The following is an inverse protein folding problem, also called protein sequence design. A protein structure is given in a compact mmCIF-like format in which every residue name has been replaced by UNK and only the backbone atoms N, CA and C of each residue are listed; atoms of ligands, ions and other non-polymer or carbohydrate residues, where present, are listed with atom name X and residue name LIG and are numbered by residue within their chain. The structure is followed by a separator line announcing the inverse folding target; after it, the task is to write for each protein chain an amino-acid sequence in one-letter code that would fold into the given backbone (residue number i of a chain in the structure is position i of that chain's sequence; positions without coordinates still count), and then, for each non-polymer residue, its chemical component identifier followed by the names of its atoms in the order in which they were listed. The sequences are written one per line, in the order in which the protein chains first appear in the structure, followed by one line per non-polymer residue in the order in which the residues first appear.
data_IF_136639529637
#
_entry.id   IF_136639529637
#
_cell.length_a   1.000
_cell.length_b   1.000
_cell.length_c   1.000
_cell.angle_alpha   90.00
_cell.angle_beta   90.00
_cell.angle_gamma   90.00
#
_symmetry.space_group_name_H-M   'P 1'
#
loop_
_entity.id
_entity.type
_entity.pdbx_description
1 polymer ?
#
# COMPACT_ATOMS: atom_id res chain seq x y z
N UNK A 1 2.72 26.49 -20.60
CA UNK A 1 2.87 26.00 -21.60
C UNK A 1 1.61 25.42 -22.68
N UNK A 2 1.52 24.71 -23.29
CA UNK A 2 0.37 23.83 -23.88
C UNK A 2 0.57 22.28 -23.44
N UNK A 3 -0.02 21.49 -23.29
CA UNK A 3 -0.14 20.53 -23.14
C UNK A 3 -0.08 19.03 -24.08
N UNK A 4 0.80 18.32 -24.10
CA UNK A 4 1.03 17.95 -25.76
C UNK A 4 0.37 16.67 -25.53
N UNK A 5 -0.64 16.68 -24.67
CA UNK A 5 -2.30 15.74 -25.17
C UNK A 5 -2.55 17.25 -25.65
N UNK A 6 -3.98 17.76 -25.16
CA UNK A 6 -5.15 18.07 -25.95
C UNK A 6 -4.48 19.65 -26.35
N UNK A 7 -3.66 19.74 -26.20
CA UNK A 7 -2.88 21.62 -27.18
C UNK A 7 -3.67 22.57 -25.90
N UNK A 8 -4.50 22.24 -24.86
CA UNK A 8 -4.97 23.36 -23.56
C UNK A 8 -3.69 23.70 -23.23
N UNK A 9 -3.74 25.34 -22.87
CA UNK A 9 -2.90 26.35 -22.14
C UNK A 9 -2.65 25.06 -20.90
N UNK A 10 -1.74 25.28 -20.34
CA UNK A 10 -1.40 24.75 -18.70
C UNK A 10 -0.19 25.34 -18.27
N UNK A 11 -0.39 25.95 -16.73
CA UNK A 11 1.13 26.78 -16.13
C UNK A 11 2.35 26.17 -16.11
N UNK A 12 2.95 26.99 -15.85
CA UNK A 12 4.40 26.59 -15.52
C UNK A 12 4.92 26.02 -14.92
N UNK A 13 4.04 25.47 -13.67
CA UNK A 13 4.07 25.17 -12.49
C UNK A 13 2.72 24.26 -12.01
N UNK A 14 2.27 23.51 -13.57
CA UNK A 14 1.62 22.52 -13.35
C UNK A 14 1.97 21.20 -13.66
N UNK A 15 2.02 20.42 -12.77
CA UNK A 15 2.17 18.92 -13.33
C UNK A 15 0.99 18.04 -13.63
N UNK A 16 -0.31 18.33 -14.30
CA UNK A 16 -1.28 17.92 -14.80
C UNK A 16 -2.06 18.95 -15.70
N UNK A 17 -2.45 18.36 -16.90
CA UNK A 17 -3.18 19.52 -17.30
C UNK A 17 -4.57 18.89 -17.45
N UNK A 18 -5.22 20.27 -16.14
CA UNK A 18 -6.88 20.52 -16.05
C UNK A 18 -7.67 20.23 -16.93
N UNK A 19 -7.51 20.28 -18.68
CA UNK A 19 -8.93 19.69 -19.36
C UNK A 19 -8.65 18.37 -19.72
N UNK A 20 -7.46 17.61 -19.08
CA UNK A 20 -7.51 15.96 -19.69
C UNK A 20 -6.58 15.42 -18.59
N UNK A 21 -6.60 16.01 -17.91
CA UNK A 21 -5.65 14.54 -16.04
C UNK A 21 -4.55 14.25 -16.77
N UNK A 22 -3.65 14.49 -17.98
CA UNK A 22 -2.40 13.82 -18.11
C UNK A 22 -1.73 14.31 -17.41
N UNK A 23 -0.68 13.99 -16.70
CA UNK A 23 0.93 14.48 -16.79
C UNK A 23 1.11 14.89 -17.64
N UNK A 24 1.97 16.79 -17.65
CA UNK A 24 2.92 17.26 -17.87
C UNK A 24 4.67 17.02 -17.68
N UNK A 25 5.51 17.00 -18.78
CA UNK A 25 7.03 16.97 -18.22
C UNK A 25 7.15 18.28 -18.11
N UNK A 26 7.61 18.60 -16.67
CA UNK A 26 8.46 20.09 -17.26
C UNK A 26 10.05 19.41 -17.08
N UNK A 27 10.65 20.04 -18.25
CA UNK A 27 12.07 20.30 -18.73
C UNK A 27 12.64 20.64 -17.52
N UNK A 28 13.49 20.50 -16.91
CA UNK A 28 14.35 21.10 -15.75
C UNK A 28 14.57 22.17 -16.43
N UNK A 29 14.65 23.43 -15.91
CA UNK A 29 14.86 24.70 -16.38
C UNK A 29 15.98 24.90 -15.28
N UNK A 30 16.85 23.98 -15.41
CA UNK A 30 18.66 24.06 -15.39
C UNK A 30 18.80 25.57 -15.93
N UNK A 31 19.27 26.63 -14.61
CA UNK A 31 19.47 28.32 -14.99
C UNK A 31 20.25 28.22 -15.69
N UNK A 32 20.05 28.72 -17.08
CA UNK A 32 21.52 28.88 -17.84
C UNK A 32 21.95 30.55 -17.62
N UNK A 33 22.51 30.00 -16.96
CA UNK A 33 23.74 31.30 -16.29
C UNK A 33 25.12 31.29 -17.34
N UNK A 34 24.63 32.46 -18.53
CA UNK A 34 25.66 32.19 -19.37
C UNK A 34 26.51 33.08 -19.08
N UNK A 35 27.78 32.60 -18.77
CA UNK A 35 29.00 33.40 -18.50
C UNK A 35 29.63 33.36 -19.66
N UNK A 36 29.79 34.65 -20.17
CA UNK A 36 30.18 35.06 -21.52
C UNK A 36 31.92 35.73 -21.17
N UNK A 37 32.72 35.18 -21.93
CA UNK A 37 33.94 35.75 -21.47
C UNK A 37 34.78 37.08 -21.58
N UNK A 38 35.53 37.36 -20.59
CA UNK A 38 36.62 38.23 -21.12
C UNK A 38 36.57 39.70 -21.30
N UNK A 39 36.63 40.65 -20.86
CA UNK A 39 37.95 41.30 -20.60
C UNK A 39 38.39 41.91 -19.04
N UNK A 40 39.61 41.73 -19.01
CA UNK A 40 40.39 42.36 -18.10
C UNK A 40 40.96 43.36 -17.27
N UNK A 41 41.04 43.73 -16.26
CA UNK A 41 42.45 44.50 -15.76
C UNK A 41 42.62 44.69 -14.36
N UNK A 42 43.46 44.02 -14.03
CA UNK A 42 44.61 44.27 -12.59
C UNK A 42 44.09 45.13 -11.68
N UNK A 43 44.30 45.03 -10.50
CA UNK A 43 44.64 45.31 -9.12
C UNK A 43 45.09 44.43 -8.15
N UNK A 44 45.85 45.23 -7.10
CA UNK A 44 47.11 44.10 -6.11
C UNK A 44 46.66 44.53 -5.14
N UNK A 45 46.54 43.42 -4.13
CA UNK A 45 47.08 43.20 -2.97
C UNK A 45 47.02 41.74 -1.99
N UNK A 46 48.29 41.70 -1.54
CA UNK A 46 48.14 41.15 0.04
C UNK A 46 47.09 40.12 0.79
N UNK A 47 47.52 39.23 0.78
CA UNK A 47 46.08 37.98 1.16
C UNK A 47 46.10 37.83 2.89
N UNK A 48 45.16 36.85 3.45
CA UNK A 48 45.24 36.68 4.46
C UNK A 48 44.77 35.22 4.67
N UNK A 49 45.17 34.51 5.84
CA UNK A 49 44.86 33.34 5.93
C UNK A 49 43.30 32.23 5.37
N UNK A 50 43.34 30.99 5.25
CA UNK A 50 42.77 29.94 4.35
C UNK A 50 41.76 29.59 5.60
N UNK A 51 40.65 29.92 6.12
CA UNK A 51 39.88 29.03 7.10
C UNK A 51 39.52 27.51 6.60
N UNK A 52 39.73 26.79 6.96
CA UNK A 52 39.51 25.25 7.13
C UNK A 52 37.97 24.95 6.33
N UNK A 53 38.27 24.02 5.11
CA UNK A 53 36.54 23.43 4.65
C UNK A 53 35.74 23.15 5.51
N UNK A 54 35.08 23.88 6.03
CA UNK A 54 33.55 23.35 6.86
C UNK A 54 32.95 22.25 6.10
N UNK A 55 33.37 21.30 6.22
CA UNK A 55 32.08 20.27 5.60
C UNK A 55 30.92 20.57 6.20
N UNK A 56 29.99 20.85 5.37
CA UNK A 56 28.20 20.88 5.49
C UNK A 56 27.71 19.83 6.22
N UNK A 57 27.07 19.52 7.46
CA UNK A 57 26.95 19.02 8.22
C UNK A 57 25.65 18.36 7.54
N UNK A 58 25.60 17.07 6.77
CA UNK A 58 24.58 16.42 6.48
C UNK A 58 23.03 16.73 7.18
N UNK A 59 22.51 17.37 6.97
CA UNK A 59 21.00 17.41 7.68
C UNK A 59 19.74 16.31 6.79
N UNK A 60 19.66 14.97 8.03
CA UNK A 60 18.81 14.24 7.53
C UNK A 60 17.43 14.81 7.80
N UNK A 61 16.21 14.77 6.57
CA UNK A 61 14.94 14.82 7.09
C UNK A 61 14.48 14.09 8.23
N UNK A 62 14.07 14.29 9.58
CA UNK A 62 13.97 13.96 11.06
C UNK A 62 12.49 13.28 10.55
N UNK A 63 11.55 13.16 9.71
CA UNK A 63 10.91 12.29 9.01
C UNK A 63 11.12 11.14 8.47
N UNK A 64 11.82 11.47 7.29
CA UNK A 64 12.08 9.85 6.24
C UNK A 64 13.48 9.86 6.30
N UNK A 65 14.46 10.23 7.15
CA UNK A 65 16.13 10.22 6.82
C UNK A 65 16.51 10.81 5.71
N UNK A 66 16.34 10.91 4.64
CA UNK A 66 16.91 11.42 3.64
C UNK A 66 17.61 12.70 4.08
N UNK A 67 18.78 12.70 2.95
CA UNK A 67 19.42 14.18 3.07
C UNK A 67 18.81 15.55 2.54
N UNK A 68 18.84 16.72 3.47
CA UNK A 68 18.37 17.64 3.19
C UNK A 68 19.64 18.86 3.16
N UNK A 69 19.58 19.52 2.22
CA UNK A 69 19.98 20.90 2.35
C UNK A 69 20.11 21.91 3.35
N UNK A 70 21.24 22.79 3.81
CA UNK A 70 20.94 23.65 4.49
C UNK A 70 19.69 24.52 4.45
N UNK A 71 19.20 25.09 3.31
CA UNK A 71 18.72 26.10 3.24
C UNK A 71 16.98 25.68 2.59
N UNK A 72 16.64 24.07 3.24
CA UNK A 72 15.62 23.68 2.58
C UNK A 72 14.54 23.90 3.43
N UNK A 73 13.47 24.44 3.15
CA UNK A 73 12.38 24.87 4.30
C UNK A 73 11.69 23.35 4.51
N UNK A 74 11.46 22.78 3.50
CA UNK A 74 11.03 21.70 3.17
C UNK A 74 11.78 20.42 2.62
N UNK A 75 11.43 18.94 3.03
CA UNK A 75 12.07 17.55 2.50
C UNK A 75 11.09 17.27 0.91
N UNK A 76 12.53 17.43 0.00
CA UNK A 76 12.56 17.08 -1.03
C UNK A 76 11.75 15.60 -1.66
N UNK A 77 11.56 14.69 -0.31
CA UNK A 77 11.63 13.34 -0.89
C UNK A 77 9.87 12.91 0.20
N UNK A 78 10.05 13.97 0.85
CA UNK A 78 8.69 13.58 1.51
C UNK A 78 7.53 14.75 1.81
N UNK A 79 7.97 15.61 1.82
CA UNK A 79 7.01 17.24 2.03
C UNK A 79 7.01 17.76 3.45
N UNK A 80 7.14 17.29 4.10
CA UNK A 80 7.42 17.54 5.73
C UNK A 80 8.94 18.91 5.71
N UNK A 81 7.87 19.49 6.41
CA UNK A 81 8.60 20.81 6.56
C UNK A 81 10.45 20.57 7.97
N UNK A 82 11.42 20.84 7.42
CA UNK A 82 12.36 21.15 7.94
C UNK A 82 12.73 22.39 9.15
N UNK A 83 12.59 22.42 10.13
CA UNK A 83 12.52 23.55 11.06
C UNK A 83 13.82 24.46 11.10
N UNK A 84 13.86 25.43 11.52
CA UNK A 84 14.14 26.89 11.77
C UNK A 84 13.80 27.81 13.07
N UNK A 85 14.19 27.98 14.19
CA UNK A 85 13.72 28.76 14.95
C UNK A 85 13.73 30.44 14.69
N UNK A 86 12.88 31.02 15.62
CA UNK A 86 12.69 32.35 15.43
C UNK A 86 12.31 33.25 14.84
N UNK A 87 11.57 34.15 14.61
CA UNK A 87 10.25 34.67 15.37
C UNK A 87 9.55 35.47 14.13
N UNK A 88 7.86 35.53 14.52
CA UNK A 88 6.79 34.95 15.79
C UNK A 88 5.94 36.39 16.14
N UNK A 89 4.79 36.29 15.27
CA UNK A 89 4.24 37.59 15.56
C UNK A 89 2.43 37.02 15.50
N UNK A 90 1.63 36.87 16.88
CA UNK A 90 0.23 36.79 17.06
C UNK A 90 -0.63 36.43 15.50
N UNK A 91 -1.21 35.75 16.68
CA UNK A 91 -2.49 34.93 16.17
C UNK A 91 -2.84 33.20 17.06
N UNK A 92 -3.84 33.91 18.23
CA UNK A 92 -4.48 32.68 19.35
C UNK A 92 -4.71 31.73 18.67
N UNK A 93 -4.81 30.27 18.89
CA UNK A 93 -5.11 29.14 18.67
C UNK A 93 -6.72 28.83 19.50
N UNK A 94 -7.64 28.60 18.37
CA UNK A 94 -8.99 27.85 18.67
C UNK A 94 -8.56 26.26 19.16
N UNK A 95 -8.98 25.97 20.64
CA UNK A 95 -9.44 24.57 20.53
C UNK A 95 -10.62 24.48 20.29
N UNK A 96 -10.91 22.94 19.72
CA UNK A 96 -12.23 22.56 19.59
C UNK A 96 -12.78 22.25 20.79
N UNK A 97 -13.75 22.92 21.15
CA UNK A 97 -14.99 22.76 21.90
C UNK A 97 -15.53 21.47 21.65
N UNK A 98 -15.34 20.46 22.43
CA UNK A 98 -16.58 19.22 22.45
C UNK A 98 -17.65 19.84 23.20
N UNK A 99 -18.78 19.05 22.69
CA UNK A 99 -20.27 19.77 23.48
C UNK A 99 -20.64 18.66 24.13
N UNK A 100 -20.91 18.17 25.80
CA UNK A 100 -21.43 17.16 25.86
C UNK A 100 -22.29 17.85 26.99
N UNK A 101 -23.60 16.84 27.28
CA UNK A 101 -24.89 17.85 27.88
C UNK A 101 -25.28 17.64 29.22
N UNK A 102 -26.01 18.54 29.86
CA UNK A 102 -26.80 19.20 30.78
C UNK A 102 -27.68 20.44 31.13
N UNK A 103 -29.11 20.20 31.35
CA UNK A 103 -29.85 19.68 32.40
C UNK A 103 -30.25 20.56 33.18
N UNK A 104 -31.40 21.20 32.96
CA UNK A 104 -32.71 21.51 34.03
C UNK A 104 -32.35 23.13 34.93
N UNK A 105 -33.64 23.63 35.09
CA UNK A 105 -32.58 24.10 36.06
C UNK A 105 -34.07 25.42 36.21
N UNK A 106 -34.95 25.82 36.11
CA UNK A 106 -36.33 26.91 36.57
C UNK A 106 -35.82 28.75 36.70
N UNK A 107 -36.47 29.66 35.82
CA UNK A 107 -36.71 30.69 36.87
C UNK A 107 -37.77 31.61 35.71
N UNK A 108 -38.90 32.34 36.12
CA UNK A 108 -39.66 32.81 35.46
C UNK A 108 -39.18 34.28 34.91
N UNK A 109 -39.66 35.21 34.56
CA UNK A 109 -41.08 35.68 34.28
C UNK A 109 -41.46 36.16 32.92
N UNK A 110 -42.70 36.14 32.13
CA UNK A 110 -43.72 36.90 30.76
C UNK A 110 -42.55 37.98 30.01
N UNK A 111 -43.10 37.46 28.72
CA UNK A 111 -44.13 38.07 28.42
C UNK A 111 -44.88 37.32 26.85
N UNK A 112 -45.85 37.70 26.33
CA UNK A 112 -47.50 36.99 25.49
C UNK A 112 -46.79 37.41 24.48
N UNK A 113 -46.31 35.85 23.49
CA UNK A 113 -47.20 36.19 21.96
C UNK A 113 -47.68 34.57 21.72
N UNK A 114 -48.91 34.59 21.42
CA UNK A 114 -50.01 33.24 21.07
C UNK A 114 -49.61 32.99 19.51
N UNK A 115 -49.28 31.39 19.48
CA UNK A 115 -49.65 30.91 18.10
C UNK A 115 -50.37 29.44 18.21
N UNK A 116 -51.78 29.00 18.01
CA UNK A 116 -52.34 28.33 18.44
C UNK A 116 -51.90 26.78 17.31
N UNK A 117 -50.95 25.85 17.68
CA UNK A 117 -51.08 24.32 16.70
C UNK A 117 -52.36 23.46 17.13
N UNK A 118 -52.28 22.63 16.73
CA UNK A 118 -53.29 21.57 16.72
C UNK A 118 -54.80 21.64 16.52
N UNK A 119 -55.73 20.62 16.28
CA UNK A 119 -55.01 18.87 16.40
C UNK A 119 -56.51 18.07 15.51
N UNK A 120 -56.03 16.66 15.25
CA UNK A 120 -56.92 15.77 15.64
C UNK A 120 -57.67 15.70 14.29
N UNK A 121 -56.90 14.54 13.37
CA UNK A 121 -57.68 13.03 13.08
C UNK A 121 -59.18 12.63 12.42
N UNK A 122 -58.90 11.92 11.60
CA UNK A 122 -59.88 10.63 11.06
C UNK A 122 -60.63 10.84 9.64
N UNK A 123 -60.89 9.11 9.47
CA UNK A 123 -62.21 8.84 8.71
C UNK A 123 -62.37 9.31 7.38
N UNK A 124 -62.28 8.73 5.92
CA UNK A 124 -62.58 8.50 4.87
C UNK A 124 -62.19 7.98 3.95
N UNK A 125 -63.32 7.05 3.96
CA UNK A 125 -63.03 6.31 2.14
C UNK A 125 -63.39 6.31 1.25
N UNK A 126 -62.60 5.80 -0.11
CA UNK A 126 -63.32 5.74 -1.48
C UNK A 126 -62.27 4.92 -2.13
N UNK A 127 -62.78 4.49 -3.16
CA UNK A 127 -62.59 3.46 -4.16
C UNK A 127 -63.05 3.59 -5.66
N UNK A 128 -61.69 3.53 -6.24
CA UNK A 128 -62.27 3.53 -8.17
C UNK A 128 -60.89 2.45 -8.42
N UNK A 129 -60.52 2.04 -9.59
CA UNK A 129 -61.69 1.64 -9.93
C UNK A 129 -61.04 0.99 -11.56
N UNK A 130 -60.82 -0.55 -11.59
CA UNK A 130 -60.02 -1.11 -12.97
C UNK A 130 -61.25 -1.12 -14.03
N UNK A 131 -60.48 -0.65 -15.07
CA UNK A 131 -61.07 -1.32 -16.68
C UNK A 131 -60.04 -1.40 -17.43
N UNK A 132 -60.15 -2.27 -18.70
CA UNK A 132 -59.04 -2.18 -19.34
C UNK A 132 -59.59 -2.79 -21.20
N UNK A 133 -58.75 -2.80 -22.61
CA UNK A 133 -58.86 -3.17 -23.28
C UNK A 133 -58.09 -2.12 -24.56
N UNK A 134 -57.43 -3.08 -25.10
CA UNK A 134 -57.16 -2.45 -26.57
C UNK A 134 -55.83 -2.70 -27.50
N UNK A 135 -55.58 -4.01 -28.06
CA UNK A 135 -54.28 -4.16 -29.06
C UNK A 135 -55.16 -3.74 -30.17
N UNK A 136 -54.47 -3.73 -31.00
CA UNK A 136 -53.70 -4.21 -32.36
C UNK A 136 -52.06 -4.16 -32.40
N UNK A 137 -51.91 -5.47 -32.63
CA UNK A 137 -50.37 -6.01 -33.25
C UNK A 137 -50.45 -5.41 -35.21
N UNK A 138 -49.24 -5.04 -35.20
CA UNK A 138 -48.51 -5.91 -36.26
C UNK A 138 -47.38 -5.18 -36.86
N UNK A 139 -46.19 -5.54 -37.04
CA UNK A 139 -44.61 -4.70 -37.53
C UNK A 139 -43.49 -5.71 -37.00
N UNK A 140 -43.59 -6.89 -37.60
CA UNK A 140 -42.00 -7.92 -37.65
C UNK A 140 -41.20 -7.57 -38.39
N UNK A 141 -40.22 -7.82 -37.51
CA UNK A 141 -39.02 -8.83 -37.99
C UNK A 141 -37.43 -8.67 -37.08
N UNK A 142 -37.10 -9.81 -37.41
CA UNK A 142 -35.50 -10.24 -37.17
C UNK A 142 -35.14 -9.97 -35.48
N UNK A 143 -35.09 -11.78 -35.27
CA UNK A 143 -34.10 -11.99 -33.99
C UNK A 143 -32.83 -11.80 -34.73
N UNK A 144 -31.82 -11.21 -34.28
CA UNK A 144 -30.69 -10.81 -34.24
C UNK A 144 -29.18 -11.46 -33.36
N UNK A 145 -29.30 -12.68 -33.51
CA UNK A 145 -28.09 -13.61 -32.89
C UNK A 145 -26.73 -13.49 -33.71
N UNK A 146 -26.28 -12.92 -32.68
CA UNK A 146 -24.30 -13.16 -32.47
C UNK A 146 -23.62 -12.26 -33.69
N UNK A 147 -22.48 -11.85 -33.57
CA UNK A 147 -21.39 -12.82 -32.98
C UNK A 147 -20.60 -11.23 -32.17
N UNK A 148 -19.94 -11.82 -31.46
CA UNK A 148 -19.13 -10.99 -30.11
C UNK A 148 -17.50 -10.54 -30.41
N UNK A 149 -17.42 -10.07 -29.39
CA UNK A 149 -15.74 -9.07 -29.84
C UNK A 149 -14.97 -9.91 -28.58
N UNK A 150 -14.95 -11.14 -28.08
CA UNK A 150 -14.43 -11.80 -27.38
C UNK A 150 -12.96 -12.11 -28.00
N UNK A 151 -11.89 -11.26 -28.65
CA UNK A 151 -10.91 -11.18 -29.30
C UNK A 151 -10.00 -10.13 -29.10
N UNK A 152 -10.21 -9.30 -28.05
CA UNK A 152 -9.03 -8.31 -27.77
C UNK A 152 -8.32 -8.96 -26.38
N UNK A 153 -8.57 -10.05 -25.65
CA UNK A 153 -7.81 -11.22 -25.59
C UNK A 153 -7.17 -11.73 -26.32
N UNK A 154 -6.20 -12.57 -26.01
CA UNK A 154 -5.30 -13.69 -27.05
C UNK A 154 -3.87 -12.67 -27.17
N UNK A 155 -4.14 -11.57 -27.93
CA UNK A 155 -2.89 -10.96 -28.36
C UNK A 155 -1.53 -11.24 -27.11
N UNK A 156 -1.99 -9.81 -26.13
CA UNK A 156 -0.91 -10.02 -24.94
C UNK A 156 -0.21 -11.27 -24.23
N UNK A 157 -1.69 -12.12 -23.94
CA UNK A 157 -1.72 -13.73 -23.33
C UNK A 157 -0.69 -14.15 -24.23
N UNK A 158 -0.52 -14.43 -25.36
CA UNK A 158 0.36 -15.18 -26.09
C UNK A 158 1.69 -14.81 -25.90
N UNK A 159 2.08 -13.53 -26.47
CA UNK A 159 3.74 -13.01 -25.88
C UNK A 159 4.11 -12.86 -24.60
N UNK A 160 3.42 -13.08 -23.64
CA UNK A 160 4.07 -13.27 -22.53
C UNK A 160 4.22 -14.77 -21.88
N UNK A 161 3.25 -15.58 -22.36
CA UNK A 161 3.71 -17.09 -22.40
C UNK A 161 5.28 -17.07 -23.33
N UNK A 162 5.18 -16.42 -24.37
CA UNK A 162 5.88 -16.83 -25.40
C UNK A 162 7.25 -16.48 -24.39
N UNK A 163 7.62 -14.99 -23.81
CA UNK A 163 8.94 -14.96 -23.21
C UNK A 163 8.96 -15.85 -21.87
N UNK A 164 7.74 -16.22 -21.52
CA UNK A 164 7.90 -17.50 -20.11
C UNK A 164 8.77 -19.05 -20.85
N UNK A 165 8.48 -19.22 -22.07
CA UNK A 165 8.86 -20.59 -22.47
C UNK A 165 10.34 -20.15 -23.00
N UNK A 166 10.58 -19.57 -23.27
CA UNK A 166 12.00 -18.63 -23.91
C UNK A 166 12.94 -18.98 -22.82
N UNK A 167 12.46 -17.91 -21.57
CA UNK A 167 13.57 -18.08 -20.50
C UNK A 167 13.37 -19.25 -19.45
N UNK A 168 12.64 -20.12 -19.59
CA UNK A 168 12.60 -21.44 -19.37
C UNK A 168 13.37 -22.52 -19.82
N UNK A 169 13.16 -22.01 -21.33
CA UNK A 169 14.01 -23.25 -21.89
C UNK A 169 16.14 -22.87 -21.51
N UNK A 170 16.07 -21.23 -21.38
CA UNK A 170 17.27 -20.62 -21.44
C UNK A 170 17.89 -21.25 -19.93
N UNK A 171 17.43 -21.03 -18.80
CA UNK A 171 17.65 -21.18 -17.67
C UNK A 171 17.78 -22.85 -17.68
N UNK A 172 16.99 -23.56 -18.12
CA UNK A 172 17.13 -25.34 -18.23
C UNK A 172 18.79 -25.64 -19.04
N UNK A 173 18.79 -24.71 -19.96
CA UNK A 173 20.21 -24.88 -20.50
C UNK A 173 21.38 -24.53 -19.57
N UNK A 174 20.99 -23.43 -19.06
CA UNK A 174 22.02 -22.94 -17.80
C UNK A 174 22.57 -23.98 -16.62
N UNK A 175 21.42 -24.46 -16.16
CA UNK A 175 21.41 -25.37 -14.79
C UNK A 175 21.99 -26.92 -15.50
N UNK A 176 21.78 -27.57 -16.45
CA UNK A 176 22.41 -28.94 -17.24
C UNK A 176 23.92 -28.29 -17.70
N UNK A 177 24.24 -27.59 -18.09
CA UNK A 177 25.13 -27.11 -18.65
C UNK A 177 26.48 -26.98 -17.29
N UNK A 178 26.08 -26.81 -16.55
CA UNK A 178 26.52 -26.57 -14.78
C UNK A 178 26.89 -28.32 -14.24
N UNK A 179 26.56 -29.26 -15.04
CA UNK A 179 26.35 -30.61 -14.63
C UNK A 179 27.11 -31.38 -15.20
N UNK A 180 28.19 -30.59 -16.46
CA UNK A 180 29.24 -31.29 -16.82
C UNK A 180 30.65 -31.47 -17.19
N UNK A 181 31.31 -31.06 -15.70
CA UNK A 181 32.45 -31.39 -15.29
C UNK A 181 32.53 -31.22 -13.32
N UNK A 182 32.97 -32.16 -13.18
CA UNK A 182 33.91 -33.79 -13.27
C UNK A 182 33.72 -34.76 -12.98
N UNK A 183 33.56 -35.70 -13.23
CA UNK A 183 33.88 -37.22 -12.53
C UNK A 183 35.76 -37.53 -12.53
N UNK A 184 35.53 -38.26 -11.63
CA UNK A 184 36.63 -39.39 -11.56
C UNK A 184 36.05 -39.90 -9.64
N UNK A 185 35.75 -40.74 -8.99
CA UNK A 185 36.08 -42.43 -9.38
C UNK A 185 36.84 -42.74 -8.10
N UNK A 186 36.14 -43.92 -7.19
CA UNK A 186 37.01 -44.08 -6.11
C UNK A 186 36.46 -45.48 -5.26
N UNK A 187 36.02 -46.18 -5.98
CA UNK A 187 36.43 -47.59 -5.37
C UNK A 187 34.73 -47.92 -4.55
N UNK A 188 33.83 -49.14 -4.55
CA UNK A 188 33.57 -49.56 -3.76
C UNK A 188 33.81 -50.89 -2.68
N UNK A 189 33.43 -51.18 -1.61
CA UNK A 189 33.79 -52.11 -1.32
C UNK A 189 32.78 -52.64 -0.10
N UNK A 190 32.49 -53.61 -0.03
CA UNK A 190 31.00 -54.24 0.75
C UNK A 190 31.93 -55.23 1.64
N UNK A 191 31.50 -55.53 2.92
CA UNK A 191 31.73 -56.51 3.76
C UNK A 191 31.06 -56.63 4.54
N UNK A 192 29.90 -57.98 4.83
CA UNK A 192 28.60 -58.30 6.12
C UNK A 192 30.13 -59.50 6.93
N UNK A 193 29.31 -59.91 7.69
CA UNK A 193 29.84 -61.19 8.45
C UNK A 193 30.45 -60.50 9.86
N UNK A 194 30.35 -60.76 10.92
CA UNK A 194 29.71 -61.61 12.48
C UNK A 194 29.39 -61.88 13.31
N UNK A 195 28.69 -62.03 14.17
CA UNK A 195 28.29 -62.80 15.24
C UNK A 195 29.35 -62.63 16.11
N UNK A 196 29.28 -62.20 17.73
CA UNK A 196 29.93 -62.96 18.66
C UNK A 196 29.03 -62.85 20.16
N UNK A 197 28.08 -63.78 20.48
CA UNK A 197 27.50 -63.32 22.05
C UNK A 197 28.65 -63.72 22.88
N UNK A 198 28.44 -62.85 24.13
CA UNK A 198 29.30 -62.77 25.20
C UNK A 198 28.75 -62.10 26.72
N UNK A 199 27.77 -62.94 27.18
CA UNK A 199 27.04 -62.89 28.15
C UNK A 199 28.00 -63.28 29.51
N UNK A 200 28.25 -61.62 30.27
CA UNK A 200 28.70 -61.73 31.82
C UNK A 200 27.97 -61.13 32.55
N UNK A 201 27.42 -61.37 33.18
CA UNK A 201 26.61 -60.92 34.54
C UNK A 201 27.46 -60.83 35.66
N UNK A 202 27.57 -59.56 36.14
CA UNK A 202 28.25 -59.97 37.98
C UNK A 202 27.41 -58.60 37.90
N UNK A 203 27.09 -58.42 39.63
CA UNK A 203 25.96 -57.65 40.57
C UNK A 203 26.52 -56.68 41.18
N UNK A 204 26.68 -55.33 41.32
CA UNK A 204 26.47 -54.60 43.09
C UNK A 204 27.65 -53.81 42.87
N UNK A 205 26.96 -52.76 43.23
CA UNK A 205 27.41 -52.35 44.47
C UNK A 205 26.46 -50.56 44.04
N UNK A 206 25.90 -50.00 45.62
CA UNK A 206 25.40 -48.38 45.51
C UNK A 206 26.61 -47.92 45.40
N UNK A 207 25.90 -46.32 44.37
CA UNK A 207 26.65 -45.33 44.43
C UNK A 207 25.55 -44.35 44.58
N UNK A 208 25.42 -44.07 45.54
CA UNK A 208 25.01 -42.51 46.04
C UNK A 208 25.40 -41.75 45.20
N UNK A 209 25.25 -40.72 44.28
CA UNK A 209 25.55 -39.24 44.06
C UNK A 209 24.12 -38.58 43.39
N UNK A 210 24.05 -37.73 44.79
CA UNK A 210 23.12 -36.96 43.96
C UNK A 210 23.75 -35.80 43.64
N UNK A 211 23.91 -36.13 42.11
CA UNK A 211 23.89 -35.06 40.94
C UNK A 211 22.80 -33.91 41.18
N UNK A 212 23.03 -32.79 41.76
CA UNK A 212 22.37 -31.64 41.70
C UNK A 212 22.05 -31.24 40.41
N UNK A 213 20.62 -31.75 40.27
CA UNK A 213 20.18 -30.53 39.45
C UNK A 213 20.53 -29.01 38.65
N UNK A 214 21.42 -29.05 37.35
CA UNK A 214 21.90 -27.42 37.35
C UNK A 214 19.97 -27.48 36.56
N UNK A 215 19.55 -26.47 37.13
CA UNK A 215 18.21 -26.17 36.56
C UNK A 215 18.45 -25.40 35.47
N UNK A 216 18.63 -25.59 34.37
CA UNK A 216 18.97 -24.92 33.00
C UNK A 216 17.48 -25.19 32.78
N UNK A 217 16.76 -23.67 32.57
CA UNK A 217 15.30 -23.47 31.94
C UNK A 217 15.30 -24.30 30.47
N UNK A 218 15.11 -25.35 30.54
CA UNK A 218 15.22 -25.93 29.28
C UNK A 218 13.41 -25.57 28.27
N UNK A 219 13.49 -24.10 27.85
CA UNK A 219 12.08 -23.74 27.51
C UNK A 219 11.43 -24.68 26.34
N UNK A 220 10.72 -25.15 26.22
CA UNK A 220 10.39 -26.27 25.39
C UNK A 220 10.43 -25.53 24.16
N UNK A 221 10.66 -26.07 22.79
CA UNK A 221 10.64 -24.95 21.70
C UNK A 221 9.93 -26.35 20.27
N UNK A 222 9.13 -25.22 19.83
CA UNK A 222 8.34 -26.20 19.13
C UNK A 222 8.66 -26.29 18.04
N UNK A 223 9.25 -27.27 16.86
CA UNK A 223 9.55 -27.93 15.98
C UNK A 223 8.65 -27.69 14.57
N UNK A 224 7.27 -28.07 15.01
CA UNK A 224 5.98 -27.87 13.91
C UNK A 224 5.98 -26.52 13.81
N UNK A 225 5.66 -26.10 12.33
CA UNK A 225 5.40 -24.36 12.21
C UNK A 225 3.46 -25.11 12.42
N UNK A 226 3.06 -23.60 13.35
CA UNK A 226 1.84 -23.39 14.15
C UNK A 226 0.58 -23.10 12.54
N UNK A 227 -0.07 -23.05 13.25
CA UNK A 227 -1.68 -23.01 12.04
C UNK A 227 -1.59 -21.24 12.57
N UNK A 228 -2.41 -20.91 11.78
CA UNK A 228 -2.81 -18.82 12.16
C UNK A 228 -4.21 -18.76 11.37
N UNK A 229 -4.82 -17.35 12.24
CA UNK A 229 -6.35 -16.93 11.63
C UNK A 229 -5.71 -15.81 12.23
N UNK A 230 -6.36 -14.73 11.10
CA UNK A 230 -6.44 -13.22 11.51
C UNK A 230 -7.59 -13.05 12.09
N UNK A 231 -7.39 -12.63 13.56
CA UNK A 231 -8.37 -12.33 14.50
C UNK A 231 -9.03 -10.59 14.25
N UNK A 232 -8.18 -9.58 13.62
CA UNK A 232 -8.55 -8.56 13.71
C UNK A 232 -7.43 -7.55 12.60
N UNK A 233 -7.78 -6.63 11.74
CA UNK A 233 -6.72 -5.71 11.06
C UNK A 233 -6.81 -4.29 11.30
N UNK A 234 -5.84 -3.72 11.20
CA UNK A 234 -5.85 -2.24 11.99
C UNK A 234 -4.57 -1.36 11.05
N UNK A 235 -4.45 -0.33 11.52
CA UNK A 235 -3.29 0.65 10.76
C UNK A 235 -2.49 1.49 11.34
N UNK A 236 -1.29 1.66 11.60
CA UNK A 236 -0.83 2.84 11.93
C UNK A 236 0.02 3.60 11.22
N UNK A 237 -0.72 5.09 10.37
CA UNK A 237 -0.52 5.33 9.08
C UNK A 237 0.09 4.73 8.29
N UNK A 238 0.46 4.33 6.99
CA UNK A 238 0.37 3.56 6.11
C UNK A 238 1.04 2.03 6.40
N UNK A 239 1.56 1.64 7.78
CA UNK A 239 1.41 0.45 8.30
C UNK A 239 0.12 -0.60 8.47
N UNK A 240 0.17 -1.23 7.74
CA UNK A 240 -1.03 -2.33 8.32
C UNK A 240 -0.96 -3.45 9.35
N UNK A 241 -1.35 -3.51 10.52
CA UNK A 241 -1.39 -4.07 11.50
C UNK A 241 -2.59 -5.25 11.95
N UNK A 242 -2.18 -6.33 11.78
CA UNK A 242 -2.80 -7.06 12.12
C UNK A 242 -2.49 -7.95 13.42
N UNK A 243 -3.34 -8.10 13.95
CA UNK A 243 -3.76 -8.99 15.23
C UNK A 243 -3.87 -10.79 14.86
N UNK A 244 -3.00 -11.13 14.65
CA UNK A 244 -2.62 -13.08 14.66
C UNK A 244 -2.85 -13.88 15.85
N UNK A 245 -4.30 -14.93 15.96
CA UNK A 245 -3.65 -16.00 16.39
C UNK A 245 -2.79 -17.36 16.10
N UNK A 246 -2.27 -17.98 16.65
CA UNK A 246 -1.31 -18.82 15.85
C UNK A 246 -1.86 -20.17 17.51
N UNK A 247 -1.96 -21.31 16.34
CA UNK A 247 -2.29 -22.64 17.31
C UNK A 247 -1.05 -23.76 17.54
N UNK A 248 -0.54 -24.52 18.10
CA UNK A 248 0.45 -25.46 18.28
C UNK A 248 -0.09 -26.25 18.84
N UNK A 249 -1.19 -26.90 18.87
CA UNK A 249 -1.92 -28.24 19.47
C UNK A 249 -1.23 -29.16 20.24
N UNK A 250 -0.08 -29.32 19.80
CA UNK A 250 1.27 -30.29 20.46
C UNK A 250 2.16 -29.60 21.06
N UNK A 251 2.28 -28.41 21.41
CA UNK A 251 3.28 -27.63 22.00
C UNK A 251 2.93 -26.43 23.08
N UNK A 252 3.17 -26.54 24.19
CA UNK A 252 3.29 -25.46 25.67
C UNK A 252 4.77 -24.77 25.21
N UNK A 253 5.44 -24.21 24.43
CA UNK A 253 6.35 -23.82 24.29
C UNK A 253 7.29 -22.49 23.45
N UNK A 254 8.26 -22.19 23.22
CA UNK A 254 8.71 -21.09 21.91
C UNK A 254 9.00 -21.48 20.94
N UNK A 255 8.07 -21.35 19.78
CA UNK A 255 8.36 -21.32 18.29
C UNK A 255 9.42 -20.09 18.12
N UNK A 256 10.40 -20.86 17.80
CA UNK A 256 11.96 -19.77 17.68
C UNK A 256 12.09 -19.76 16.58
N UNK A 257 11.71 -19.22 15.10
CA UNK A 257 12.29 -19.60 13.70
C UNK A 257 12.70 -17.73 13.18
N UNK A 258 13.68 -17.95 12.47
CA UNK A 258 14.21 -17.26 11.22
C UNK A 258 13.26 -17.80 10.03
N UNK A 259 13.02 -16.44 8.70
CA UNK A 259 12.63 -17.00 7.55
C UNK A 259 10.90 -17.41 7.82
N UNK A 260 10.47 -17.12 8.47
CA UNK A 260 9.10 -17.91 7.93
C UNK A 260 8.19 -16.33 7.45
N UNK A 261 7.62 -16.94 6.41
CA UNK A 261 6.77 -16.08 5.57
C UNK A 261 5.04 -16.28 5.92
N UNK A 262 4.79 -15.19 5.70
CA UNK A 262 3.23 -15.63 6.32
C UNK A 262 2.27 -14.56 5.28
N UNK A 263 1.93 -15.13 4.92
CA UNK A 263 0.48 -14.81 3.65
C UNK A 263 -0.87 -14.41 3.84
N UNK A 264 -1.60 -13.66 3.35
CA UNK A 264 -3.32 -13.80 3.89
C UNK A 264 -3.53 -13.68 2.39
N UNK A 265 -4.72 -14.23 2.48
CA UNK A 265 -5.69 -14.29 1.07
C UNK A 265 -6.89 -13.93 1.15
N UNK A 266 -7.33 -13.29 0.49
CA UNK A 266 -8.63 -13.28 -0.07
C UNK A 266 -9.19 -14.07 -0.99
N UNK A 267 -9.96 -15.26 -0.83
CA UNK A 267 -9.68 -16.60 -2.01
C UNK A 267 -8.85 -16.69 -2.46
N UNK A 268 -8.46 -16.95 -3.91
CA UNK A 268 -7.30 -16.67 -4.55
C UNK A 268 -5.86 -15.51 -4.56
N UNK A 269 -6.82 -14.27 -4.43
CA UNK A 269 -6.26 -13.04 -4.35
C UNK A 269 -4.82 -13.02 -2.86
N UNK A 270 -3.78 -13.07 -3.30
CA UNK A 270 -2.70 -12.31 -1.80
C UNK A 270 -2.96 -11.18 -1.57
N UNK A 271 -3.79 -11.26 -0.50
CA UNK A 271 -3.81 -9.65 0.39
C UNK A 271 -2.72 -9.07 1.41
N UNK A 272 -2.02 -9.68 1.53
CA UNK A 272 -0.66 -9.52 1.90
C UNK A 272 0.12 -10.59 2.18
N UNK A 273 1.87 -10.35 2.14
CA UNK A 273 2.78 -11.26 2.31
C UNK A 273 4.03 -10.60 2.85
N UNK A 274 4.57 -11.47 3.73
CA UNK A 274 6.01 -10.79 4.91
C UNK A 274 6.85 -12.11 4.89
N UNK A 275 7.72 -11.78 5.53
CA UNK A 275 8.68 -13.01 6.01
C UNK A 275 9.12 -12.57 7.39
N UNK A 276 8.75 -13.12 8.14
CA UNK A 276 9.09 -12.64 9.67
C UNK A 276 10.30 -13.05 10.53
N UNK A 277 11.13 -12.74 11.60
CA UNK A 277 11.76 -12.91 12.31
C UNK A 277 11.21 -13.04 13.85
N UNK A 278 10.98 -14.39 14.15
CA UNK A 278 10.46 -14.98 15.48
C UNK A 278 11.90 -15.47 16.36
N UNK A 279 13.17 -15.25 16.13
CA UNK A 279 14.37 -15.73 16.60
C UNK A 279 14.87 -15.19 17.73
N UNK A 280 14.59 -14.10 17.85
CA UNK A 280 15.06 -12.55 18.97
C UNK A 280 13.84 -12.67 19.91
N UNK A 281 12.46 -12.45 19.17
CA UNK A 281 11.61 -12.91 19.90
C UNK A 281 10.44 -13.63 19.61
N UNK A 282 10.64 -14.78 20.52
CA UNK A 282 9.63 -16.41 20.05
C UNK A 282 7.81 -16.35 20.12
N UNK A 283 7.39 -16.94 19.23
CA UNK A 283 6.14 -16.82 19.91
C UNK A 283 6.25 -17.78 20.89
N UNK A 284 5.83 -17.24 21.87
CA UNK A 284 4.74 -18.89 23.06
C UNK A 284 3.49 -18.64 23.33
N UNK A 285 3.32 -20.15 23.17
CA UNK A 285 2.79 -20.77 23.29
C UNK A 285 2.05 -21.08 24.75
N UNK A 286 0.66 -20.94 25.02
CA UNK A 286 0.12 -22.05 26.26
C UNK A 286 -1.18 -22.43 26.19
N UNK A 287 -1.50 -23.33 26.97
CA UNK A 287 -2.75 -24.12 26.19
C UNK A 287 -2.87 -24.51 24.52
N UNK A 288 -1.46 -24.58 24.26
CA UNK A 288 -1.37 -24.42 22.67
C UNK A 288 -1.69 -23.74 21.60
N UNK A 289 -2.22 -22.35 22.01
CA UNK A 289 -2.48 -21.01 21.50
C UNK A 289 -1.04 -19.81 21.84
N UNK A 290 -1.50 -18.95 20.93
CA UNK A 290 -1.06 -17.48 21.21
C UNK A 290 -1.42 -16.07 20.27
N UNK A 291 -0.97 -14.97 20.62
CA UNK A 291 -1.64 -13.86 19.68
C UNK A 291 -0.61 -13.13 19.38
N UNK A 292 0.01 -12.98 18.53
CA UNK A 292 0.84 -11.61 18.09
C UNK A 292 0.66 -10.83 17.15
N UNK A 293 0.58 -9.14 16.80
CA UNK A 293 0.84 -8.73 15.75
C UNK A 293 1.60 -8.38 14.72
N UNK A 294 1.58 -8.34 13.25
CA UNK A 294 2.30 -8.24 12.54
C UNK A 294 2.33 -7.16 11.99
N UNK A 295 3.49 -6.15 11.57
CA UNK A 295 3.25 -5.25 10.93
C UNK A 295 3.55 -5.42 9.41
N UNK A 296 2.91 -4.52 8.12
CA UNK A 296 3.00 -5.18 7.19
C UNK A 296 3.36 -3.60 6.39
N UNK A 297 4.35 -2.94 5.83
CA UNK A 297 4.58 -2.00 5.23
C UNK A 297 3.86 -2.02 3.88
N UNK A 298 3.70 -1.15 3.34
CA UNK A 298 2.97 -0.61 2.09
C UNK A 298 3.30 -1.32 0.69
N UNK A 299 4.67 -2.11 0.44
CA UNK A 299 5.31 -3.08 -0.23
C UNK A 299 4.50 -4.28 -0.02
N UNK A 300 4.17 -4.89 1.25
CA UNK A 300 3.94 -5.95 2.17
C UNK A 300 2.53 -6.64 1.89
N UNK A 301 1.56 -5.57 1.59
CA UNK A 301 -0.11 -5.93 1.59
C UNK A 301 -0.42 -4.92 0.37
N UNK A 302 -1.53 -5.55 -0.22
CA UNK A 302 -2.06 -5.56 -1.25
C UNK A 302 -4.03 -5.21 -1.79
N UNK A 303 -4.48 -4.95 -0.51
CA UNK A 303 -5.65 -4.72 -0.06
C UNK A 303 -5.77 -3.41 0.87
N UNK A 304 -6.60 -2.43 0.90
CA UNK A 304 -6.47 -1.55 1.88
C UNK A 304 -6.98 -2.02 3.23
N UNK A 305 -6.45 -1.71 4.85
CA UNK A 305 -6.80 -2.58 5.82
C UNK A 305 -7.98 -2.43 6.38
N UNK A 306 -9.35 -1.55 5.56
CA UNK A 306 -10.39 -1.60 5.80
C UNK A 306 -11.16 -2.33 5.03
N UNK A 307 -10.79 -2.76 4.36
CA UNK A 307 -11.10 -3.78 3.11
C UNK A 307 -10.98 -5.30 3.31
N UNK A 308 -9.99 -5.97 4.20
CA UNK A 308 -9.68 -6.65 4.47
C UNK A 308 -10.38 -7.81 5.87
N UNK A 309 -11.13 -8.51 5.23
CA UNK A 309 -12.07 -9.11 6.38
C UNK A 309 -11.66 -10.10 7.20
N UNK A 310 -11.17 -10.14 8.58
CA UNK A 310 -10.61 -11.24 9.41
C UNK A 310 -11.47 -12.80 9.53
N UNK A 311 -12.51 -12.81 9.02
CA UNK A 311 -13.10 -14.03 9.14
C UNK A 311 -13.19 -14.54 7.50
N UNK A 312 -12.91 -13.96 6.38
CA UNK A 312 -12.69 -14.64 4.98
C UNK A 312 -11.43 -15.06 4.60
N UNK A 313 -10.71 -14.24 5.57
CA UNK A 313 -8.59 -14.19 5.08
C UNK A 313 -8.38 -15.72 5.80
N UNK A 314 -7.86 -16.25 4.79
CA UNK A 314 -7.09 -17.38 5.29
C UNK A 314 -5.28 -17.04 4.94
N UNK A 315 -5.24 -17.40 6.18
CA UNK A 315 -3.74 -17.63 6.11
C UNK A 315 -2.72 -18.58 5.89
N UNK A 316 -1.07 -18.49 5.52
CA UNK A 316 -0.27 -19.58 5.21
C UNK A 316 0.78 -19.33 5.61
N UNK A 317 1.19 -20.24 5.96
CA UNK A 317 2.72 -20.21 6.64
C UNK A 317 3.77 -21.03 5.91
N UNK A 318 4.67 -20.21 6.02
CA UNK A 318 6.03 -21.29 5.07
C UNK A 318 7.22 -20.93 5.58
N UNK A 319 7.96 -21.55 6.26
CA UNK A 319 9.26 -21.59 7.49
C UNK A 319 10.80 -21.53 6.30
N UNK A 320 11.33 -21.58 6.52
CA UNK A 320 12.95 -21.30 5.76
C UNK A 320 12.59 -20.78 4.59
N UNK A 321 11.69 -20.03 4.15
CA UNK A 321 11.47 -18.95 3.34
C UNK A 321 11.98 -17.45 2.75
N UNK A 322 13.24 -17.42 2.91
CA UNK A 322 14.40 -16.26 3.48
C UNK A 322 13.15 -14.95 2.46
N UNK A 323 13.27 -13.53 3.28
CA UNK A 323 12.86 -12.66 2.98
C UNK A 323 13.91 -11.34 2.12
N UNK A 324 13.18 -10.59 1.02
CA UNK A 324 14.67 -9.71 0.60
C UNK A 324 14.74 -8.11 1.45
N UNK A 325 15.61 -7.88 1.35
CA UNK A 325 16.13 -6.29 2.19
C UNK A 325 15.99 -6.84 3.63
N UNK A 326 16.29 -5.76 4.39
CA UNK A 326 16.21 -6.03 5.93
C UNK A 326 14.53 -5.89 6.03
N UNK A 327 14.61 -6.29 7.39
CA UNK A 327 12.93 -6.60 7.66
C UNK A 327 12.54 -5.16 8.22
N UNK A 328 11.60 -4.81 7.99
CA UNK A 328 10.72 -3.38 8.56
C UNK A 328 11.64 -3.88 10.54
N UNK A 329 11.48 -2.42 11.00
CA UNK A 329 11.20 -2.70 12.49
C UNK A 329 9.72 -2.44 13.11
N UNK A 330 10.58 -3.23 14.38
CA UNK A 330 8.78 -3.88 15.24
C UNK A 330 8.27 -2.24 15.66
N UNK A 331 7.20 -2.13 15.43
CA UNK A 331 6.47 -1.11 15.30
C UNK A 331 5.03 -1.34 16.50
N UNK A 332 4.75 -0.58 16.98
CA UNK A 332 3.83 -0.92 18.27
C UNK A 332 3.65 -2.07 18.76
N UNK A 333 4.93 -2.75 18.87
CA UNK A 333 5.13 -4.15 20.05
C UNK A 333 4.08 -5.48 18.78
N UNK A 334 4.10 -4.73 17.50
CA UNK A 334 4.00 -6.01 16.19
C UNK A 334 5.45 -6.26 15.65
N UNK A 335 5.33 -7.59 15.32
CA UNK A 335 6.59 -8.22 14.25
C UNK A 335 7.01 -7.27 13.45
N UNK A 336 7.91 -6.62 12.80
CA UNK A 336 8.44 -5.86 11.30
C UNK A 336 8.61 -7.17 10.25
N UNK A 337 8.22 -7.13 9.24
CA UNK A 337 8.20 -8.36 8.04
C UNK A 337 8.81 -7.79 7.06
N UNK A 338 10.12 -8.30 7.02
CA UNK A 338 10.98 -8.39 5.40
C UNK A 338 10.00 -8.40 3.87
N UNK A 339 10.44 -7.60 3.17
CA UNK A 339 9.09 -8.06 2.23
C UNK A 339 9.74 -9.83 1.36
N UNK A 340 8.65 -10.44 0.31
CA UNK A 340 8.81 -11.19 0.04
C UNK A 340 9.36 -11.17 -1.43
N UNK A 341 9.57 -11.61 -2.27
CA UNK A 341 10.85 -11.79 -3.48
C UNK A 341 10.31 -10.60 -4.52
N UNK A 342 11.02 -10.04 -5.03
CA UNK A 342 10.26 -8.58 -5.94
C UNK A 342 9.77 -9.27 -7.24
N UNK A 343 9.51 -9.79 -7.13
CA UNK A 343 8.22 -10.54 -9.09
C UNK A 343 7.27 -11.12 -8.31
N UNK A 344 6.97 -11.79 -6.75
CA UNK A 344 5.91 -11.51 -6.22
C UNK A 344 5.30 -10.35 -5.83
N UNK A 345 5.91 -9.17 -5.28
CA UNK A 345 5.24 -8.11 -4.92
C UNK A 345 4.83 -7.22 -6.30
N UNK A 346 5.73 -7.57 -7.28
CA UNK A 346 5.01 -6.96 -8.78
C UNK A 346 3.84 -7.87 -9.22
N UNK A 347 3.77 -8.60 -9.48
CA UNK A 347 2.45 -9.20 -9.49
C UNK A 347 1.18 -8.96 -8.11
N UNK A 348 1.33 -9.31 -7.44
CA UNK A 348 0.57 -9.29 -6.45
C UNK A 348 -0.35 -7.73 -6.33
N UNK A 349 0.41 -6.52 -6.56
CA UNK A 349 0.52 -5.39 -6.87
C UNK A 349 -0.40 -5.06 -8.02
N UNK A 350 0.07 -5.52 -9.44
CA UNK A 350 -0.64 -6.19 -10.37
C UNK A 350 -2.12 -6.30 -10.09
N UNK A 351 -2.01 -7.86 -10.10
CA UNK A 351 -3.65 -8.24 -9.39
C UNK A 351 -4.54 -7.26 -8.57
N UNK A 352 -3.73 -6.88 -7.56
CA UNK A 352 -4.81 -5.95 -6.67
C UNK A 352 -4.84 -4.48 -7.61
N UNK A 353 -3.97 -3.92 -8.18
CA UNK A 353 -4.57 -2.83 -9.20
C UNK A 353 -5.70 -2.94 -10.19
N UNK A 354 -5.85 -4.43 -10.70
CA UNK A 354 -7.24 -4.60 -11.40
C UNK A 354 -8.44 -4.55 -10.25
N UNK A 355 -8.18 -5.38 -9.26
CA UNK A 355 -9.47 -5.43 -8.12
C UNK A 355 -9.67 -4.71 -7.57
N UNK A 356 -8.52 -3.26 -7.18
CA UNK A 356 -8.92 -2.11 -6.58
C UNK A 356 -9.94 -1.23 -7.62
N UNK A 357 -9.58 -1.25 -9.34
CA UNK A 357 -10.82 -0.43 -10.04
C UNK A 357 -11.56 -1.14 -10.36
N UNK A 358 -11.89 -2.27 -9.91
CA UNK A 358 -13.55 -2.99 -10.25
C UNK A 358 -14.22 -2.80 -9.18
N UNK A 359 -13.24 -3.05 -7.96
CA UNK A 359 -14.65 -2.92 -6.27
C UNK A 359 -14.67 -1.01 -6.60
N UNK A 360 -13.82 -0.38 -6.39
CA UNK A 360 -13.99 1.75 -6.57
C UNK A 360 -15.20 1.72 -7.53
N UNK A 361 -15.41 0.75 -8.95
CA UNK A 361 -16.46 1.36 -9.09
C UNK A 361 -17.71 2.23 -9.20
N UNK A 362 -18.48 1.66 -8.18
CA UNK A 362 -19.83 2.07 -7.84
C UNK A 362 -19.26 3.22 -7.10
N UNK A 363 -18.48 3.83 -6.18
CA UNK A 363 -17.94 5.17 -5.60
C UNK A 363 -17.69 5.79 -6.72
N UNK A 364 -16.93 5.81 -7.79
CA UNK A 364 -16.87 6.68 -8.37
C UNK A 364 -17.72 7.08 -9.36
N UNK A 365 -19.22 6.56 -9.37
CA UNK A 365 -20.38 6.54 -10.03
C UNK A 365 -20.96 8.58 -9.84
N UNK A 366 -20.47 8.53 -8.31
CA UNK A 366 -20.78 9.55 -7.87
C UNK A 366 -20.29 11.07 -8.70
N UNK A 367 -19.13 10.87 -8.99
CA UNK A 367 -18.00 11.94 -9.84
C UNK A 367 -18.73 12.47 -11.36
N UNK A 368 -19.47 12.40 -11.77
CA UNK A 368 -20.26 12.62 -12.70
C UNK A 368 -21.04 13.60 -12.07
N UNK A 369 -21.94 13.48 -11.09
CA UNK A 369 -22.65 14.76 -10.55
C UNK A 369 -22.51 16.10 -9.87
N UNK A 370 -20.83 15.45 -9.09
CA UNK A 370 -20.76 16.60 -8.05
C UNK A 370 -18.22 16.28 -8.77
N UNK A 371 -18.21 17.60 -8.38
CA UNK A 371 -17.27 17.78 -8.41
C UNK A 371 -15.71 16.69 -7.24
N UNK A 372 -14.65 16.50 -7.48
CA UNK A 372 -13.86 15.46 -6.54
C UNK A 372 -12.08 15.89 -6.96
N UNK A 373 -11.23 15.54 -6.29
CA UNK A 373 -9.71 15.79 -6.50
C UNK A 373 -8.97 14.68 -6.83
N UNK A 374 -8.72 14.66 -7.99
CA UNK A 374 -7.38 13.94 -8.47
C UNK A 374 -6.21 13.85 -7.62
N UNK A 375 -5.29 12.90 -7.03
CA UNK A 375 -4.54 12.98 -6.11
C UNK A 375 -3.53 12.00 -7.18
N UNK A 376 -3.62 11.47 -7.53
CA UNK A 376 -1.96 10.73 -8.70
C UNK A 376 -2.58 10.13 -10.01
N UNK A 377 -1.84 10.36 -10.58
CA UNK A 377 -1.68 9.63 -12.00
C UNK A 377 -0.91 9.01 -12.46
N UNK A 378 -0.77 7.80 -12.51
CA UNK A 378 0.89 7.06 -12.83
C UNK A 378 0.44 5.72 -13.88
N UNK A 379 1.34 4.87 -14.43
CA UNK A 379 1.13 3.85 -15.43
C UNK A 379 2.68 3.16 -15.01
N UNK A 380 2.41 1.98 -15.28
CA UNK A 380 3.97 1.37 -15.24
C UNK A 380 4.63 1.76 -15.90
N UNK A 381 6.08 1.49 -15.91
CA UNK A 381 6.92 2.44 -16.86
C UNK A 381 7.33 3.36 -17.28
N UNK A 382 6.42 4.29 -16.45
CA UNK A 382 6.21 6.26 -16.23
C UNK A 382 7.32 6.41 -15.48
N UNK A 383 8.42 7.40 -15.87
CA UNK A 383 9.23 7.83 -15.30
C UNK A 383 8.91 9.40 -15.02
N UNK A 384 9.01 9.26 -14.11
CA UNK A 384 8.80 11.16 -13.02
C UNK A 384 10.02 11.28 -11.83
N UNK A 385 10.68 12.51 -12.04
CA UNK A 385 11.61 12.59 -11.06
C UNK A 385 12.70 11.65 -10.77
N UNK A 386 13.44 11.07 -11.66
CA UNK A 386 14.15 10.25 -12.34
C UNK A 386 13.77 8.43 -11.74
N UNK A 387 12.31 8.56 -11.47
CA UNK A 387 12.11 7.33 -10.96
C UNK A 387 11.52 6.93 -11.82
N UNK A 388 11.64 5.29 -12.55
CA UNK A 388 10.63 4.54 -13.03
C UNK A 388 9.22 3.74 -12.27
N UNK A 389 8.80 3.92 -12.47
CA UNK A 389 7.25 3.72 -11.62
C UNK A 389 6.66 1.95 -12.12
N UNK A 390 6.80 1.25 -11.38
CA UNK A 390 6.22 0.17 -11.17
C UNK A 390 5.12 -0.49 -10.82
N UNK A 391 4.37 -1.32 -10.65
CA UNK A 391 3.35 -2.02 -10.09
C UNK A 391 2.87 -1.44 -8.47
N UNK A 392 3.95 -2.48 -8.37
CA UNK A 392 4.33 -2.14 -6.25
C UNK A 392 5.02 -0.58 -6.28
N UNK A 393 4.90 0.39 -6.81
CA UNK A 393 5.15 1.81 -6.43
C UNK A 393 3.93 2.68 -6.38
N UNK A 394 3.23 1.93 -7.63
CA UNK A 394 1.69 2.73 -7.86
C UNK A 394 0.78 2.23 -6.66
N UNK A 395 0.91 0.74 -6.57
CA UNK A 395 0.05 0.35 -5.21
C UNK A 395 -0.19 0.84 -3.87
N UNK A 396 1.49 0.78 -3.46
CA UNK A 396 1.91 1.55 -2.50
C UNK A 396 1.59 2.60 -2.51
N UNK A 397 1.42 3.76 -3.40
CA UNK A 397 1.38 4.87 -3.40
C UNK A 397 -0.09 5.06 -2.85
N UNK A 398 -0.71 4.54 -3.66
CA UNK A 398 -2.58 4.53 -3.44
C UNK A 398 -3.08 3.94 -1.74
N UNK A 399 -2.04 3.03 -0.71
CA UNK A 399 -2.06 3.02 0.20
C UNK A 399 -1.64 3.84 1.37
N UNK A 400 -0.68 4.75 0.73
CA UNK A 400 -0.22 6.19 1.46
C UNK A 400 -1.21 6.72 1.44
N UNK A 401 -1.85 7.08 0.49
CA UNK A 401 -3.14 7.89 -0.01
C UNK A 401 -3.97 7.47 0.91
N UNK A 402 -4.63 6.47 0.75
CA UNK A 402 -6.26 6.03 1.57
C UNK A 402 -5.62 6.01 3.05
N UNK A 403 -4.57 5.57 3.61
CA UNK A 403 -4.19 5.85 5.09
C UNK A 403 -4.55 7.10 5.53
N UNK A 404 -4.06 7.88 4.52
CA UNK A 404 -4.41 9.79 4.83
C UNK A 404 -6.03 10.14 4.48
N UNK A 405 -6.22 9.71 3.70
CA UNK A 405 -7.86 9.52 2.65
C UNK A 405 -8.49 8.57 2.86
N UNK A 406 -9.23 8.04 3.77
CA UNK A 406 -10.12 6.86 3.98
C UNK A 406 -11.22 6.65 2.95
N UNK A 407 -11.77 8.16 2.32
CA UNK A 407 -12.52 7.71 0.73
C UNK A 407 -11.65 7.53 -0.18
N UNK A 408 -10.73 7.59 -0.53
CA UNK A 408 -9.80 7.70 -1.57
C UNK A 408 -10.08 6.58 -2.76
N UNK A 409 -10.38 6.30 -3.87
CA UNK A 409 -10.38 5.17 -4.48
C UNK A 409 -9.63 5.64 -6.20
N UNK A 410 -9.65 4.48 -6.67
CA UNK A 410 -8.39 4.19 -8.09
C UNK A 410 -9.78 4.29 -9.01
N UNK A 411 -9.27 4.75 -10.02
CA UNK A 411 -9.83 4.37 -10.95
C UNK A 411 -9.05 3.93 -12.48
N UNK A 412 -9.45 3.30 -13.65
CA UNK A 412 -8.56 3.40 -14.69
C UNK A 412 -8.74 4.43 -15.64
N UNK A 413 -8.07 4.99 -16.02
CA UNK A 413 -8.31 5.94 -16.61
C UNK A 413 -8.73 6.10 -18.21
N UNK A 414 -8.54 5.07 -18.71
CA UNK A 414 -9.09 4.72 -20.17
C UNK A 414 -10.57 4.57 -20.64
N UNK A 415 -11.56 4.03 -19.32
CA UNK A 415 -12.92 3.89 -18.72
C UNK A 415 -13.84 5.19 -18.70
N UNK A 416 -13.14 6.39 -18.68
CA UNK A 416 -13.81 7.26 -18.40
C UNK A 416 -13.80 8.45 -19.39
N UNK A 417 -14.48 8.92 -19.95
CA UNK A 417 -14.93 9.89 -21.31
C UNK A 417 -13.86 11.03 -21.24
N UNK A 418 -13.66 11.88 -19.21
CA UNK A 418 -13.18 12.54 -19.32
C UNK A 418 -11.50 12.78 -19.32
N UNK A 419 -11.08 11.64 -19.44
CA UNK A 419 -9.77 11.39 -19.67
C UNK A 419 -9.58 11.29 -21.30
N UNK A 420 -10.42 10.33 -22.07
CA UNK A 420 -9.85 9.63 -22.97
C UNK A 420 -10.61 10.89 -23.89
N UNK A 421 -11.46 12.14 -24.24
CA UNK A 421 -12.38 12.84 -24.72
C UNK A 421 -11.43 13.30 -26.21
N UNK A 422 -10.12 13.60 -25.59
CA UNK A 422 -9.03 14.39 -26.45
C UNK A 422 -8.14 13.37 -27.38
N UNK A 423 -8.34 11.98 -27.33
CA UNK A 423 -8.35 11.31 -28.68
C UNK A 423 -6.85 10.57 -28.20
N UNK A 424 -6.21 10.48 -26.95
CA UNK A 424 -4.60 10.40 -26.68
C UNK A 424 -5.30 9.12 -25.49
N UNK A 425 -3.42 8.71 -25.05
CA UNK A 425 -3.41 7.33 -24.15
C UNK A 425 -4.48 7.92 -23.06
N UNK A 426 -5.15 7.17 -22.49
CA UNK A 426 -4.93 7.47 -21.00
C UNK A 426 -4.83 6.21 -20.18
N UNK A 427 -3.62 5.70 -20.41
CA UNK A 427 -3.73 4.23 -19.45
C UNK A 427 -3.36 4.12 -18.18
N UNK A 428 -3.76 4.66 -17.78
CA UNK A 428 -3.19 5.26 -15.92
C UNK A 428 -4.24 4.69 -15.25
N UNK A 429 -3.62 4.71 -13.81
CA UNK A 429 -3.79 4.67 -12.82
C UNK A 429 -4.41 6.05 -11.58
N UNK A 430 -5.12 6.02 -11.80
CA UNK A 430 -5.78 7.27 -11.25
C UNK A 430 -6.52 7.53 -9.95
N UNK A 431 -5.90 7.67 -8.74
CA UNK A 431 -6.15 7.74 -7.20
C UNK A 431 -6.98 9.37 -7.16
N UNK A 432 -8.05 8.87 -6.71
CA UNK A 432 -8.99 10.22 -6.20
C UNK A 432 -9.31 10.49 -4.98
N UNK A 433 -9.44 11.38 -4.76
CA UNK A 433 -10.03 11.43 -2.74
C UNK A 433 -10.99 11.09 -2.62
N UNK A 434 -12.06 10.78 -2.92
CA UNK A 434 -13.30 10.12 -2.46
C UNK A 434 -14.18 11.08 -2.53
N UNK A 435 -14.22 11.88 -2.15
CA UNK A 435 -14.47 13.49 -1.60
C UNK A 435 -15.31 14.20 -2.50
N UNK A 436 -16.39 14.69 -2.09
CA UNK A 436 -17.26 15.49 -3.13
C UNK A 436 -17.32 17.24 -2.58
N UNK A 437 -17.28 17.96 -3.69
CA UNK A 437 -17.40 19.47 -3.22
C UNK A 437 -18.71 19.97 -3.85
N UNK A 438 -19.10 21.23 -3.96
CA UNK A 438 -20.09 21.99 -4.17
C UNK A 438 -20.10 22.46 -5.82
N UNK A 439 -18.22 22.68 -5.60
CA UNK A 439 -17.94 22.90 -7.32
C UNK A 439 -16.54 22.94 -7.21
N UNK A 440 -15.51 23.15 -8.71
CA UNK A 440 -14.36 22.49 -8.68
C UNK A 440 -13.10 23.38 -7.99
N UNK A 441 -13.48 24.77 -8.08
CA UNK A 441 -13.34 25.65 -7.04
C UNK A 441 -12.45 25.49 -5.37
N UNK A 442 -13.95 25.04 -4.79
CA UNK A 442 -14.02 24.47 -3.44
C UNK A 442 -13.06 23.39 -3.42
N UNK A 443 -12.90 22.33 -4.33
CA UNK A 443 -12.42 21.10 -4.60
C UNK A 443 -10.30 22.18 -4.79
N UNK A 444 -10.17 22.82 -5.57
CA UNK A 444 -9.26 23.40 -5.67
C UNK A 444 -8.14 24.06 -3.82
N UNK A 445 -9.46 24.50 -3.39
CA UNK A 445 -9.47 25.24 -1.95
C UNK A 445 -9.04 24.07 -0.95
N UNK A 446 -9.23 23.15 -0.87
CA UNK A 446 -9.09 21.66 -0.35
C UNK A 446 -8.33 21.20 -0.79
N UNK A 447 -7.64 21.01 -2.14
CA UNK A 447 -6.25 20.72 -2.27
C UNK A 447 -5.14 21.53 -1.88
N UNK A 448 -5.31 23.18 -1.45
CA UNK A 448 -4.36 24.09 -1.39
C UNK A 448 -4.44 24.35 0.08
N UNK A 449 -5.46 24.02 1.05
CA UNK A 449 -5.57 23.76 2.57
C UNK A 449 -4.85 21.95 3.11
N UNK A 450 -4.87 21.40 2.40
CA UNK A 450 -4.21 20.01 2.46
C UNK A 450 -2.93 20.23 1.88
N UNK A 451 -2.01 20.89 1.42
CA UNK A 451 -0.65 21.18 1.22
C UNK A 451 -0.32 20.39 0.16
N UNK A 452 -0.97 20.25 -0.32
CA UNK A 452 -0.66 19.62 -2.14
C UNK A 452 0.16 21.16 -2.31
N UNK A 453 1.22 21.01 -3.23
CA UNK A 453 1.45 21.44 -4.36
C UNK A 453 0.44 21.92 -5.80
N UNK A 454 0.31 22.83 -6.24
CA UNK A 454 -0.13 23.07 -8.11
C UNK A 454 -0.35 21.67 -8.73
N UNK A 455 0.12 20.89 -8.38
CA UNK A 455 1.15 19.89 -9.45
C UNK A 455 0.50 18.50 -8.65
N UNK A 456 0.08 18.14 -7.24
CA UNK A 456 0.21 17.14 -6.33
C UNK A 456 -2.04 16.90 -6.15
N UNK A 457 -2.36 17.93 -6.84
CA UNK A 457 -4.00 17.66 -6.56
C UNK A 457 -4.69 18.63 -7.29
N UNK A 458 -6.11 17.76 -8.16
CA UNK A 458 -6.53 18.90 -8.84
C UNK A 458 -7.85 18.48 -9.46
N UNK A 459 -8.81 19.32 -9.01
CA UNK A 459 -10.49 19.52 -9.42
C UNK A 459 -10.65 18.80 -10.61
N UNK A 460 -11.40 17.84 -10.26
CA UNK A 460 -12.02 17.07 -11.69
C UNK A 460 -13.69 16.93 -11.16
N UNK A 461 -14.32 16.59 -12.42
CA UNK A 461 -15.64 15.96 -12.26
C UNK A 461 -15.81 15.25 -13.48
N UNK A 462 -16.32 13.90 -13.58
CA UNK A 462 -16.16 13.27 -15.15
C UNK A 462 -17.20 13.60 -15.70
N UNK A 463 -17.32 14.64 -16.35
CA UNK A 463 -18.10 15.41 -17.19
C UNK A 463 -17.82 15.29 -18.63
#
# INVERSE_FOLDING_TARGET
MRCDNCGAQVGQEDRFCEQCGKPVAHADVQQQNTVQPDTAQRGMESGDAMPAAVQPSEVSCRFCGSPAEPDMRFCQNCGMALGGDDAGAGGTGARPVQTAPVGAGTGADTDTAVVPAANTTAYGTQTVGTQSVGLPSDGSQSAGSRPGSHRKAVIAIVAVIAVVAIVAALVACFQLGRRSASNDAGRASASASASQSGTHARSGSHGDTTSKSKDSDSTVVCDSTPTAEVDSVDHSGSTMIATVRFSASSCDGEFKQRDVRIAFKDGDDTVAAAVFDFSAKPLRFSDGETTAKLAFSTSQYWRPYDLIDAYTTSVSLRTKTSGEGKGNTDTHGAYGGANVDATEIERYAHDALEWQVDHDQLDISRFYDAPTTQLSSKKYGMEIDGKVWKYGDIYAQFLDLRAKWPSAVMLWASDYTYYTRNGHESDFYVVLSGETFDSKDAGKSWCSENHFGANDCMAIQLD
#
